data_IF_340377715577
#
_entry.id   IF_340377715577
#
_cell.length_a   1.000
_cell.length_b   1.000
_cell.length_c   1.000
_cell.angle_alpha   90.00
_cell.angle_beta   90.00
_cell.angle_gamma   90.00
#
_symmetry.space_group_name_H-M   'P 1'
#
loop_
_entity.id
_entity.type
_entity.pdbx_description
1 polymer ?
#
# COMPACT_ATOMS: atom_id res chain seq x y z
N UNK A 1 -17.40 6.90 19.88
CA UNK A 1 -16.68 8.07 19.47
C UNK A 1 -16.69 7.89 17.96
N UNK A 2 -15.78 7.15 17.67
CA UNK A 2 -15.45 6.97 15.64
C UNK A 2 -17.00 7.32 15.12
N UNK A 3 -18.26 6.25 15.51
CA UNK A 3 -19.27 6.49 14.67
C UNK A 3 -19.42 8.09 14.39
N UNK A 4 -19.91 8.90 15.55
CA UNK A 4 -20.38 10.34 15.68
C UNK A 4 -18.82 11.16 14.71
N UNK A 5 -17.62 10.22 14.38
CA UNK A 5 -16.57 10.90 13.68
C UNK A 5 -16.95 10.97 12.43
N UNK A 6 -17.04 9.77 11.87
CA UNK A 6 -17.40 9.26 10.47
C UNK A 6 -19.27 9.88 9.75
N UNK A 7 -20.63 10.10 10.79
CA UNK A 7 -21.25 10.98 10.65
C UNK A 7 -20.63 12.20 10.12
N UNK A 8 -19.79 13.12 11.31
CA UNK A 8 -19.29 14.06 10.93
C UNK A 8 -18.52 14.79 9.86
N UNK A 9 -17.99 13.43 9.43
CA UNK A 9 -17.40 13.56 8.03
C UNK A 9 -18.19 13.69 6.64
N UNK A 10 -19.40 12.61 6.59
CA UNK A 10 -20.47 12.30 5.63
C UNK A 10 -20.89 14.23 5.78
N UNK A 11 -21.26 14.65 6.81
CA UNK A 11 -21.71 16.18 6.98
C UNK A 11 -20.84 16.86 6.28
N UNK A 12 -19.91 16.65 6.68
CA UNK A 12 -18.60 17.88 5.92
C UNK A 12 -18.80 17.44 3.96
N UNK A 13 -19.15 16.39 3.51
CA UNK A 13 -18.83 16.57 2.09
C UNK A 13 -20.41 16.98 2.20
N UNK A 14 -21.17 16.77 2.48
CA UNK A 14 -22.55 17.28 2.48
C UNK A 14 -22.64 19.17 2.00
N UNK A 15 -21.77 19.51 3.39
CA UNK A 15 -21.71 20.97 3.19
C UNK A 15 -20.42 21.78 1.94
N UNK A 16 -19.56 20.44 1.35
CA UNK A 16 -18.56 20.67 0.43
C UNK A 16 -20.41 20.94 -1.02
N UNK A 17 -20.75 19.43 -0.99
CA UNK A 17 -22.00 19.70 -1.77
C UNK A 17 -22.90 21.61 -1.84
N UNK A 18 -23.18 21.70 -1.12
CA UNK A 18 -23.89 22.85 -0.51
C UNK A 18 -22.77 24.02 -0.92
N UNK A 19 -21.43 24.03 -0.80
CA UNK A 19 -20.90 25.79 -1.38
C UNK A 19 -20.11 25.67 -2.61
N UNK A 20 -20.74 26.76 -3.25
CA UNK A 20 -20.51 27.11 -4.89
C UNK A 20 -18.74 27.05 -5.04
N UNK A 21 -18.35 27.71 -4.45
CA UNK A 21 -17.17 27.95 -3.89
C UNK A 21 -16.44 26.75 -4.24
N UNK A 22 -16.36 25.72 -3.07
CA UNK A 22 -15.78 24.43 -3.39
C UNK A 22 -16.56 23.76 -4.07
N UNK A 23 -17.19 23.50 -5.20
CA UNK A 23 -17.67 23.41 -6.86
C UNK A 23 -16.91 23.23 -7.50
N UNK A 24 -16.78 25.22 -7.77
CA UNK A 24 -16.11 25.96 -8.45
C UNK A 24 -14.07 25.79 -8.42
N UNK A 25 -13.92 25.07 -7.42
CA UNK A 25 -12.39 24.41 -6.91
C UNK A 25 -12.36 23.45 -7.14
N UNK A 26 -13.07 22.44 -7.39
CA UNK A 26 -13.26 20.90 -7.38
C UNK A 26 -13.18 20.43 -9.04
N UNK A 27 -13.99 21.41 -9.31
CA UNK A 27 -14.00 21.01 -11.17
C UNK A 27 -12.79 22.14 -11.66
N UNK A 28 -12.14 23.19 -11.79
CA UNK A 28 -11.15 23.63 -11.31
C UNK A 28 -9.90 22.41 -11.38
N UNK A 29 -9.91 21.42 -9.99
CA UNK A 29 -8.85 20.44 -9.57
C UNK A 29 -9.05 19.55 -10.31
N UNK A 30 -10.73 18.86 -10.95
CA UNK A 30 -9.96 17.98 -11.59
C UNK A 30 -9.56 17.93 -13.38
N UNK A 31 -10.37 19.65 -13.56
CA UNK A 31 -9.41 19.92 -15.01
C UNK A 31 -7.79 19.74 -15.11
N UNK A 32 -7.17 20.10 -13.77
CA UNK A 32 -5.77 20.41 -13.90
C UNK A 32 -5.31 18.64 -13.72
N UNK A 33 -6.22 17.99 -12.71
CA UNK A 33 -5.82 16.43 -12.86
C UNK A 33 -5.79 15.52 -14.60
N UNK A 34 -7.08 16.27 -14.95
CA UNK A 34 -6.61 15.73 -16.00
C UNK A 34 -5.58 15.47 -16.97
N UNK A 35 -5.56 17.11 -17.22
CA UNK A 35 -4.31 17.90 -17.86
C UNK A 35 -2.84 16.78 -17.67
N UNK A 36 -2.54 17.31 -16.20
CA UNK A 36 -1.56 16.53 -15.81
C UNK A 36 -1.40 15.37 -15.89
N UNK A 37 -2.44 14.13 -15.84
CA UNK A 37 -2.70 12.70 -16.16
C UNK A 37 -1.53 12.91 -17.90
N UNK A 38 -2.63 13.29 -18.56
CA UNK A 38 -1.97 13.35 -20.18
C UNK A 38 -0.48 13.83 -20.46
N UNK A 39 -0.05 15.10 -19.77
CA UNK A 39 1.06 15.17 -19.70
C UNK A 39 2.43 14.00 -19.30
N UNK A 40 1.94 13.96 -17.23
CA UNK A 40 2.85 12.71 -17.23
C UNK A 40 2.63 11.51 -18.27
N UNK A 41 1.75 10.99 -18.73
CA UNK A 41 1.61 9.51 -19.72
C UNK A 41 2.45 9.95 -20.80
N UNK A 42 2.74 11.59 -21.60
CA UNK A 42 3.25 11.60 -22.61
C UNK A 42 4.87 11.25 -22.36
N UNK A 43 4.88 12.08 -21.34
CA UNK A 43 6.21 12.13 -20.83
C UNK A 43 7.25 10.67 -20.47
N UNK A 44 6.30 9.45 -19.63
CA UNK A 44 6.36 8.34 -19.52
C UNK A 44 6.48 7.77 -21.17
N UNK A 45 5.99 7.86 -22.27
CA UNK A 45 6.26 7.52 -23.42
C UNK A 45 7.51 7.62 -23.66
N UNK A 46 7.89 8.40 -23.43
CA UNK A 46 9.52 8.83 -23.95
C UNK A 46 10.55 8.71 -22.64
N UNK A 47 10.01 7.76 -21.44
CA UNK A 47 10.85 7.16 -20.62
C UNK A 47 11.27 8.16 -19.34
N UNK A 48 10.44 9.29 -19.30
CA UNK A 48 10.66 10.42 -18.58
C UNK A 48 9.42 10.63 -17.32
N UNK A 49 10.59 10.04 -16.37
CA UNK A 49 9.77 10.08 -15.01
C UNK A 49 8.98 11.45 -15.06
N UNK A 50 7.83 11.23 -14.72
CA UNK A 50 6.98 13.24 -14.61
C UNK A 50 7.58 13.57 -12.99
N UNK A 51 7.97 12.89 -11.89
CA UNK A 51 8.44 13.44 -10.92
C UNK A 51 9.58 13.84 -10.87
N UNK A 52 10.64 13.55 -11.60
CA UNK A 52 11.90 13.52 -11.34
C UNK A 52 12.25 14.69 -12.52
N UNK A 53 11.36 15.31 -13.80
CA UNK A 53 11.11 15.94 -14.34
C UNK A 53 10.65 17.65 -13.96
N UNK A 54 10.68 17.34 -12.35
CA UNK A 54 9.74 18.14 -11.48
C UNK A 54 8.05 18.70 -11.90
N UNK A 55 7.57 18.02 -12.11
CA UNK A 55 6.24 18.01 -12.80
C UNK A 55 5.32 17.59 -10.88
N UNK A 56 5.04 18.37 -10.59
CA UNK A 56 4.11 18.22 -9.45
C UNK A 56 2.60 17.63 -10.05
N UNK A 57 2.17 16.74 -9.41
CA UNK A 57 0.26 16.57 -9.23
C UNK A 57 -0.58 17.45 -8.60
N UNK A 58 -1.43 18.13 -9.45
CA UNK A 58 -2.25 19.48 -8.46
C UNK A 58 -2.81 18.60 -7.28
N UNK A 59 -2.86 19.94 -6.61
CA UNK A 59 -2.95 20.13 -5.00
C UNK A 59 -4.74 20.23 -5.00
N UNK A 60 -5.18 19.27 -3.99
CA UNK A 60 -6.88 20.19 -3.76
C UNK A 60 -6.73 21.34 -2.76
N UNK A 61 -7.05 22.02 -2.86
CA UNK A 61 -7.21 23.79 -2.11
C UNK A 61 -8.00 23.32 -1.36
N UNK A 62 -9.42 22.79 -1.33
CA UNK A 62 -10.67 22.41 0.02
C UNK A 62 -10.34 21.62 1.08
N UNK A 63 -10.73 21.82 2.07
CA UNK A 63 -10.37 21.24 3.59
C UNK A 63 -11.54 20.05 3.31
N UNK A 64 -10.99 18.69 3.26
CA UNK A 64 -11.57 17.12 2.75
C UNK A 64 -11.13 16.74 4.55
N UNK A 65 -12.14 15.80 4.71
CA UNK A 65 -12.04 14.57 5.76
C UNK A 65 -10.81 14.05 5.81
N UNK A 66 -9.87 13.70 6.61
CA UNK A 66 -8.82 13.14 7.12
C UNK A 66 -8.57 11.95 7.44
N UNK A 67 -7.91 10.92 6.94
CA UNK A 67 -7.68 9.67 7.63
C UNK A 67 -6.67 9.91 8.54
N UNK A 68 -6.95 9.29 9.46
CA UNK A 68 -5.58 8.80 10.91
C UNK A 68 -5.87 7.69 11.90
N UNK A 69 -4.27 7.51 11.73
CA UNK A 69 -4.20 5.74 12.35
C UNK A 69 -5.15 5.50 13.66
N UNK A 70 -5.13 6.55 14.09
CA UNK A 70 -6.21 5.59 15.48
C UNK A 70 -7.41 5.91 15.43
N UNK A 71 -7.93 6.22 14.60
CA UNK A 71 -9.66 5.79 14.36
C UNK A 71 -9.56 4.33 14.30
N UNK A 72 -10.85 3.95 14.47
CA UNK A 72 -11.48 2.34 14.01
C UNK A 72 -12.08 2.67 12.99
N UNK A 73 -11.21 2.40 11.97
CA UNK A 73 -11.45 1.98 10.52
C UNK A 73 -12.57 1.45 9.83
N UNK A 74 -13.08 0.04 10.43
CA UNK A 74 -13.72 -0.88 10.48
C UNK A 74 -15.54 0.01 10.69
N UNK A 75 -15.38 0.73 11.73
CA UNK A 75 -16.30 1.60 11.73
C UNK A 75 -16.76 3.02 10.84
N UNK A 76 -15.76 3.21 10.65
CA UNK A 76 -15.59 4.70 9.35
C UNK A 76 -16.02 4.21 8.60
N UNK A 77 -15.38 3.03 7.52
CA UNK A 77 -16.30 1.93 6.45
C UNK A 77 -17.58 1.61 6.69
N UNK A 78 -17.56 1.18 7.71
CA UNK A 78 -19.33 0.64 7.96
C UNK A 78 -20.20 1.95 7.46
N UNK A 79 -20.07 2.87 8.14
CA UNK A 79 -20.95 3.90 8.46
C UNK A 79 -20.71 5.05 6.98
N UNK A 80 -19.48 4.97 6.11
CA UNK A 80 -19.27 5.80 5.17
C UNK A 80 -20.01 5.13 3.87
N UNK A 81 -20.00 3.21 4.14
CA UNK A 81 -21.02 2.78 2.85
C UNK A 81 -22.71 2.96 3.07
N UNK A 82 -22.87 3.29 4.31
CA UNK A 82 -24.09 3.53 4.73
C UNK A 82 -24.81 4.43 4.24
N UNK A 83 -23.75 5.33 4.40
CA UNK A 83 -24.43 7.21 3.44
C UNK A 83 -24.05 6.62 2.40
N UNK A 84 -22.70 5.76 1.37
CA UNK A 84 -23.64 5.94 -0.18
C UNK A 84 -24.41 4.72 -0.51
N UNK A 85 -25.11 4.72 0.57
CA UNK A 85 -26.10 3.85 -0.33
C UNK A 85 -27.61 4.08 -0.26
N UNK A 86 -27.31 5.47 0.80
CA UNK A 86 -28.61 6.40 0.96
C UNK A 86 -28.86 7.74 -0.64
N UNK A 87 -30.38 7.84 -0.69
CA UNK A 87 -30.45 8.82 -1.41
C UNK A 87 -29.87 9.70 -1.31
N UNK A 88 -29.33 10.26 -0.16
CA UNK A 88 -28.29 11.70 -0.37
C UNK A 88 -26.82 11.78 -0.73
N UNK A 89 -26.26 10.48 -0.74
CA UNK A 89 -25.23 10.33 -1.39
C UNK A 89 -25.74 10.44 -3.15
N UNK A 90 -26.20 9.90 -3.41
CA UNK A 90 -26.78 10.44 -5.00
C UNK A 90 -27.05 11.36 -5.59
N UNK A 91 -27.62 12.33 -4.85
CA UNK A 91 -27.73 13.97 -4.81
C UNK A 91 -26.66 14.44 -4.87
N UNK A 92 -25.74 13.75 -4.54
CA UNK A 92 -24.19 14.51 -4.37
C UNK A 92 -23.93 15.08 -5.64
N UNK A 93 -22.95 15.83 -6.01
CA UNK A 93 -22.58 15.84 -7.53
C UNK A 93 -21.12 15.35 -7.46
N UNK A 94 -21.18 15.04 -8.83
CA UNK A 94 -20.31 13.73 -8.96
C UNK A 94 -18.65 13.85 -8.71
N UNK A 95 -18.50 15.08 -8.15
CA UNK A 95 -16.71 15.32 -7.99
C UNK A 95 -16.94 15.16 -6.33
N UNK A 96 -17.97 15.49 -5.79
CA UNK A 96 -17.88 15.29 -4.44
C UNK A 96 -18.31 13.84 -3.83
N UNK A 97 -18.99 13.08 -4.60
CA UNK A 97 -19.21 11.55 -4.62
C UNK A 97 -17.88 10.57 -4.87
N UNK A 98 -16.83 11.15 -5.37
CA UNK A 98 -15.50 11.10 -5.60
C UNK A 98 -14.76 10.91 -4.61
N UNK A 99 -14.91 12.15 -4.18
CA UNK A 99 -14.09 12.66 -2.46
C UNK A 99 -14.54 11.64 -1.42
N UNK A 100 -15.56 10.82 -1.34
CA UNK A 100 -16.21 9.94 -0.79
C UNK A 100 -15.50 8.84 -0.60
N UNK A 101 -15.62 8.51 -2.01
CA UNK A 101 -14.92 7.16 -2.55
C UNK A 101 -13.37 7.07 -2.20
N UNK A 102 -12.39 8.02 -2.90
CA UNK A 102 -11.64 8.10 -2.01
C UNK A 102 -11.87 7.70 -0.67
N UNK A 103 -12.02 8.97 0.12
CA UNK A 103 -12.12 8.37 1.26
C UNK A 103 -12.11 7.34 2.39
N UNK A 104 -13.12 6.56 1.28
CA UNK A 104 -13.15 5.63 2.02
C UNK A 104 -12.46 4.51 1.50
N UNK A 105 -11.30 4.67 0.39
CA UNK A 105 -10.30 3.78 0.08
C UNK A 105 -9.50 3.81 0.86
N UNK A 106 -9.37 5.37 1.31
CA UNK A 106 -8.07 5.15 1.92
C UNK A 106 -8.51 4.78 4.05
N UNK A 107 -9.48 4.44 3.95
CA UNK A 107 -9.79 4.03 5.40
C UNK A 107 -9.46 2.08 5.11
N UNK A 108 -9.91 1.59 3.55
CA UNK A 108 -9.81 0.26 3.32
C UNK A 108 -8.04 0.02 3.33
N UNK A 109 -7.52 1.06 3.03
CA UNK A 109 -5.86 1.01 2.72
C UNK A 109 -5.26 0.88 4.47
N UNK A 110 -6.05 1.51 5.20
CA UNK A 110 -5.17 1.78 6.76
C UNK A 110 -5.65 0.25 7.09
N UNK A 111 -6.85 0.08 7.06
CA UNK A 111 -7.48 -1.39 7.34
C UNK A 111 -6.43 -2.34 7.04
N UNK A 112 -6.16 -2.51 5.69
CA UNK A 112 -4.95 -3.73 5.35
C UNK A 112 -3.38 -3.16 5.49
N UNK A 113 -2.88 -2.23 6.20
CA UNK A 113 -1.78 -1.76 6.13
C UNK A 113 -1.01 -2.55 7.29
N UNK A 114 -1.51 -2.53 8.21
CA UNK A 114 -0.63 -3.91 9.50
C UNK A 114 -0.92 -5.04 8.75
N UNK A 115 -1.83 -5.94 7.75
CA UNK A 115 -1.95 -7.52 7.62
C UNK A 115 -0.64 -7.15 6.60
N UNK A 116 -0.50 -6.65 5.77
CA UNK A 116 0.91 -6.37 4.92
C UNK A 116 1.93 -6.45 5.32
N UNK A 117 2.22 -6.06 6.29
CA UNK A 117 3.10 -5.72 7.63
C UNK A 117 3.74 -6.90 8.06
N UNK A 118 2.68 -7.62 8.71
CA UNK A 118 2.66 -9.23 9.41
C UNK A 118 3.13 -9.66 8.18
N UNK A 119 2.09 -10.02 6.81
CA UNK A 119 3.05 -10.82 6.08
C UNK A 119 4.12 -10.73 4.99
N UNK A 120 4.37 -9.74 5.17
CA UNK A 120 6.14 -9.09 4.95
C UNK A 120 6.70 -10.16 5.91
N UNK A 121 6.76 -9.51 6.88
CA UNK A 121 7.48 -10.31 8.30
C UNK A 121 7.61 -11.70 7.95
N UNK A 122 6.27 -12.41 7.70
CA UNK A 122 6.11 -13.62 7.75
C UNK A 122 7.37 -14.37 6.56
N UNK A 123 6.79 -13.56 5.33
CA UNK A 123 8.02 -14.10 4.40
C UNK A 123 9.30 -14.32 4.48
N UNK A 124 9.88 -12.91 5.22
CA UNK A 124 10.81 -13.04 5.67
C UNK A 124 11.87 -13.97 6.51
N UNK A 125 10.79 -14.32 7.42
CA UNK A 125 11.24 -15.01 8.49
C UNK A 125 10.90 -16.53 8.10
N UNK A 126 10.49 -16.76 6.73
CA UNK A 126 10.25 -18.21 6.30
C UNK A 126 11.45 -18.46 5.21
N UNK A 127 12.05 -17.11 4.45
CA UNK A 127 13.51 -17.25 3.92
C UNK A 127 14.51 -17.43 4.46
N UNK A 128 14.20 -16.75 6.10
CA UNK A 128 15.62 -16.79 6.78
C UNK A 128 15.94 -18.32 7.23
N UNK A 129 14.61 -18.99 7.63
CA UNK A 129 14.32 -20.47 7.91
C UNK A 129 15.57 -21.42 6.94
N UNK A 130 14.77 -20.76 5.46
CA UNK A 130 15.29 -21.89 4.52
C UNK A 130 16.21 -21.60 4.28
N UNK A 131 17.37 -20.38 4.37
CA UNK A 131 18.69 -20.09 3.88
C UNK A 131 18.96 -21.20 5.08
N UNK A 132 19.07 -20.77 6.67
CA UNK A 132 19.51 -21.55 8.01
C UNK A 132 19.64 -22.95 7.26
N UNK A 133 18.52 -23.90 6.97
CA UNK A 133 18.83 -25.13 6.90
C UNK A 133 19.34 -25.45 5.06
N UNK A 134 19.52 -24.46 4.40
CA UNK A 134 20.52 -25.08 2.93
C UNK A 134 22.32 -24.72 3.90
N UNK A 135 22.24 -23.63 4.49
CA UNK A 135 23.40 -23.56 5.18
C UNK A 135 23.81 -25.00 6.28
N UNK A 136 22.92 -25.32 6.88
CA UNK A 136 23.20 -26.67 7.52
C UNK A 136 23.34 -27.75 7.36
N UNK A 137 22.71 -27.77 5.71
CA UNK A 137 23.07 -29.04 5.02
C UNK A 137 24.38 -28.98 4.26
N UNK A 138 24.55 -27.53 3.50
CA UNK A 138 25.73 -27.62 2.81
C UNK A 138 27.08 -27.99 3.76
N UNK A 139 26.72 -27.62 5.40
CA UNK A 139 28.16 -27.76 6.57
C UNK A 139 27.99 -28.90 6.88
N UNK A 140 26.55 -30.03 6.63
CA UNK A 140 27.19 -31.63 7.09
C UNK A 140 27.39 -32.48 5.69
N UNK A 141 27.46 -31.75 4.37
CA UNK A 141 27.71 -32.73 3.50
C UNK A 141 29.41 -31.95 2.98
N UNK A 142 29.48 -31.06 3.69
CA UNK A 142 31.26 -30.95 3.71
C UNK A 142 31.92 -31.55 4.76
N UNK A 143 31.44 -31.55 6.14
CA UNK A 143 31.34 -32.80 6.86
C UNK A 143 31.64 -34.34 6.46
N UNK A 144 31.32 -34.46 5.68
CA UNK A 144 30.75 -36.01 4.92
C UNK A 144 32.48 -35.52 4.46
N UNK A 145 32.20 -34.83 3.05
CA UNK A 145 33.44 -34.98 2.35
C UNK A 145 34.68 -35.38 3.11
N UNK A 146 34.55 -34.57 4.26
CA UNK A 146 36.23 -34.51 5.27
C UNK A 146 36.19 -36.12 5.55
N UNK A 147 35.28 -36.29 5.90
CA UNK A 147 35.54 -37.71 6.41
C UNK A 147 35.77 -38.66 5.66
N UNK A 148 35.57 -38.80 4.27
CA UNK A 148 35.89 -39.68 3.28
C UNK A 148 37.17 -39.35 2.43
N UNK A 149 37.76 -38.38 2.88
CA UNK A 149 39.44 -37.81 2.47
C UNK A 149 40.07 -38.66 3.55
N UNK A 150 39.56 -38.16 5.13
CA UNK A 150 40.39 -38.89 6.14
C UNK A 150 40.80 -40.22 5.69
N UNK A 151 39.62 -41.05 5.35
CA UNK A 151 39.57 -42.44 5.77
C UNK A 151 40.54 -42.78 4.30
N UNK A 152 40.29 -42.26 2.87
CA UNK A 152 40.96 -42.94 2.17
C UNK A 152 42.75 -42.73 2.29
N UNK A 153 42.69 -41.38 2.49
CA UNK A 153 44.60 -41.69 3.30
C UNK A 153 44.62 -41.99 4.38
N UNK A 154 43.94 -42.68 4.98
CA UNK A 154 44.20 -44.14 6.04
C UNK A 154 44.51 -45.11 5.14
N UNK A 155 43.65 -45.61 4.32
CA UNK A 155 44.05 -46.45 3.46
C UNK A 155 44.97 -46.59 2.64
N UNK A 156 45.48 -45.48 2.03
CA UNK A 156 46.53 -45.69 1.04
C UNK A 156 47.81 -45.62 2.17
N UNK A 157 47.45 -44.69 3.36
CA UNK A 157 48.77 -45.41 4.67
C UNK A 157 48.96 -47.08 4.30
N UNK A 158 48.13 -47.21 4.41
CA UNK A 158 47.96 -48.89 4.68
C UNK A 158 48.58 -49.60 4.03
N UNK A 159 48.07 -49.06 2.37
CA UNK A 159 48.69 -49.30 1.34
C UNK A 159 50.17 -50.17 1.24
N UNK A 160 50.98 -48.86 1.41
CA UNK A 160 52.55 -48.70 1.59
C UNK A 160 53.34 -49.21 2.46
N UNK A 161 52.59 -50.08 3.63
CA UNK A 161 53.03 -50.73 4.47
C UNK A 161 53.39 -52.05 4.14
N UNK A 162 53.10 -52.76 2.92
CA UNK A 162 53.43 -54.38 2.92
C UNK A 162 54.63 -54.55 1.89
#
# INVERSE_FOLDING_TARGET
LDENKAKMENKQFEQIAQNPEALQLLQQYTMQEQQFEQQAQAMQAQGIDPMQAGIQPPQLSIPTPQVRDFYDHEVHVYMHNAFRKSSLYDELPPEVQQLVDEHVQQHMKALHAPMEVDRELQVEQEQQMQEEQRAMKEQDLQLQHRKLDIEEKKVEKQGEKV
#
